data_IF_686587783862
#
_entry.id   IF_686587783862
#
_cell.length_a   1.000
_cell.length_b   1.000
_cell.length_c   1.000
_cell.angle_alpha   90.00
_cell.angle_beta   90.00
_cell.angle_gamma   90.00
#
_symmetry.space_group_name_H-M   'P 1'
#
loop_
_entity.id
_entity.type
_entity.pdbx_description
1 polymer ?
#
# COMPACT_ATOMS: atom_id res chain seq x y z
N UNK A 1 4.32 19.50 22.78
CA UNK A 1 4.11 18.17 22.19
C UNK A 1 3.30 17.97 21.41
N UNK A 2 1.82 18.40 21.31
CA UNK A 2 0.91 18.46 20.85
C UNK A 2 0.98 18.74 19.18
N UNK A 3 1.73 19.88 18.94
CA UNK A 3 1.98 19.78 16.99
C UNK A 3 2.59 18.62 16.34
N UNK A 4 2.99 17.68 16.87
CA UNK A 4 3.52 16.77 16.02
C UNK A 4 2.38 15.69 15.48
N UNK A 5 1.89 15.39 16.18
CA UNK A 5 0.77 14.51 15.63
C UNK A 5 -0.49 14.75 14.79
N UNK A 6 0.05 16.04 14.77
CA UNK A 6 -1.48 17.12 13.67
C UNK A 6 -0.72 16.58 12.25
N UNK A 7 0.60 16.79 11.80
CA UNK A 7 1.15 16.39 10.61
C UNK A 7 1.34 15.11 9.87
N UNK A 8 1.12 14.02 11.25
CA UNK A 8 1.04 12.54 10.87
C UNK A 8 -0.61 12.00 10.68
N UNK A 9 -1.31 13.00 10.86
CA UNK A 9 -2.79 13.05 10.57
C UNK A 9 -3.72 12.96 9.09
N UNK A 10 -2.52 13.64 8.45
CA UNK A 10 -2.95 14.38 7.33
C UNK A 10 -3.51 13.71 6.15
N UNK A 11 -4.52 14.14 5.98
CA UNK A 11 -4.76 13.26 4.26
C UNK A 11 -3.53 13.22 3.30
N UNK A 12 -3.24 14.41 3.18
CA UNK A 12 -1.89 14.64 1.94
C UNK A 12 -0.89 13.85 2.18
N UNK A 13 -0.16 13.49 3.59
CA UNK A 13 0.85 12.73 4.17
C UNK A 13 0.05 10.93 3.80
N UNK A 14 -0.72 10.45 4.90
CA UNK A 14 -1.21 9.50 4.09
C UNK A 14 -1.36 9.09 2.35
N UNK A 15 -1.82 9.97 1.89
CA UNK A 15 -1.70 9.68 0.46
C UNK A 15 -0.04 9.23 -0.09
N UNK A 16 0.38 10.39 0.05
CA UNK A 16 1.87 10.58 -0.13
C UNK A 16 3.02 9.45 -0.01
N UNK A 17 2.46 9.05 1.25
CA UNK A 17 3.03 7.62 1.80
C UNK A 17 2.60 6.34 1.21
N UNK A 18 1.31 6.32 0.55
CA UNK A 18 0.57 5.32 0.03
C UNK A 18 1.16 5.52 -1.06
N UNK A 19 1.13 6.39 -2.06
CA UNK A 19 1.68 6.70 -3.59
C UNK A 19 2.46 6.48 -3.52
N UNK A 20 3.80 7.07 -2.98
CA UNK A 20 5.34 6.88 -2.42
C UNK A 20 5.69 5.40 -2.62
N UNK A 21 4.52 4.76 -1.39
CA UNK A 21 5.04 3.06 -1.46
C UNK A 21 4.82 2.29 -2.55
N UNK A 22 4.09 2.68 -3.16
CA UNK A 22 3.98 1.75 -4.47
C UNK A 22 4.63 2.45 -6.06
N UNK A 23 4.67 3.61 -5.95
CA UNK A 23 5.74 4.15 -6.62
C UNK A 23 7.10 3.39 -6.58
N UNK A 24 7.51 3.60 -5.37
CA UNK A 24 9.26 2.99 -4.87
C UNK A 24 9.36 1.73 -4.87
N UNK A 25 7.89 0.99 -4.88
CA UNK A 25 7.93 -0.72 -5.37
C UNK A 25 7.81 -0.72 -6.86
N UNK A 26 7.44 -0.01 -7.58
CA UNK A 26 7.23 -0.28 -8.84
C UNK A 26 8.73 0.20 -9.62
N UNK A 27 9.34 1.21 -8.84
CA UNK A 27 10.61 1.43 -9.36
C UNK A 27 11.48 0.27 -8.97
N UNK A 28 11.44 -0.07 -8.04
CA UNK A 28 12.98 -1.08 -7.80
C UNK A 28 12.47 -2.50 -8.63
N UNK A 29 10.98 -2.68 -8.89
CA UNK A 29 10.68 -4.07 -9.72
C UNK A 29 11.10 -3.78 -11.67
N UNK A 30 10.92 -2.23 -12.06
CA UNK A 30 11.29 -1.73 -13.21
C UNK A 30 12.92 -1.37 -13.69
N UNK A 31 13.48 -0.88 -12.35
CA UNK A 31 14.95 -1.05 -12.38
C UNK A 31 15.62 -1.79 -12.09
N UNK A 32 14.99 -3.15 -11.83
CA UNK A 32 16.16 -4.63 -11.28
C UNK A 32 17.06 -5.03 -12.36
N UNK A 33 16.58 -5.05 -13.95
CA UNK A 33 17.63 -5.50 -14.65
C UNK A 33 18.24 -4.36 -15.16
N UNK A 34 17.39 -3.25 -15.47
CA UNK A 34 18.85 -2.30 -16.14
C UNK A 34 19.94 -1.59 -14.91
N UNK A 35 19.33 -1.68 -13.32
CA UNK A 35 20.42 -1.85 -12.46
C UNK A 35 21.79 -2.56 -11.94
N UNK A 36 21.85 -3.44 -12.94
CA UNK A 36 22.89 -4.92 -13.19
C UNK A 36 24.06 -3.51 -14.24
N UNK A 37 23.44 -2.90 -14.78
CA UNK A 37 24.93 -2.30 -16.11
C UNK A 37 25.27 -1.21 -15.17
N UNK A 38 24.79 -0.79 -14.12
CA UNK A 38 25.29 0.17 -13.48
C UNK A 38 26.03 -0.38 -12.62
N UNK A 39 26.37 -1.42 -12.05
CA UNK A 39 27.35 -2.05 -10.75
C UNK A 39 26.70 -1.51 -9.61
N UNK A 40 27.85 -1.32 -8.95
CA UNK A 40 27.95 -1.07 -7.38
C UNK A 40 26.96 0.28 -7.14
N UNK A 41 26.58 1.19 -8.16
CA UNK A 41 25.65 2.58 -7.84
C UNK A 41 23.92 1.80 -8.27
N UNK A 42 24.22 1.00 -9.13
CA UNK A 42 22.71 0.66 -9.50
C UNK A 42 21.88 -0.40 -7.82
N UNK A 43 23.06 -1.04 -7.27
CA UNK A 43 22.69 -2.12 -5.99
C UNK A 43 22.36 -1.21 -4.80
N UNK A 44 23.11 -0.18 -5.00
CA UNK A 44 22.79 0.80 -3.77
C UNK A 44 21.39 1.84 -4.16
N UNK A 45 21.33 2.33 -5.67
CA UNK A 45 19.67 2.68 -5.89
C UNK A 45 18.23 1.78 -5.59
N UNK A 46 18.98 0.57 -6.06
CA UNK A 46 17.86 -1.00 -5.02
C UNK A 46 17.97 -0.81 -3.76
N UNK A 47 19.28 -1.19 -3.14
CA UNK A 47 18.65 -0.60 -1.72
C UNK A 47 18.05 0.23 -1.15
N UNK A 48 17.91 1.41 -1.30
CA UNK A 48 17.52 2.95 -1.48
C UNK A 48 15.95 2.53 -1.61
N UNK A 49 15.61 2.74 -2.83
CA UNK A 49 14.06 1.89 -3.15
C UNK A 49 13.48 0.83 -2.41
N UNK A 50 14.12 0.19 -2.05
CA UNK A 50 13.77 -1.04 -0.63
C UNK A 50 13.64 -0.68 0.51
N UNK A 51 14.20 0.20 0.61
CA UNK A 51 14.26 0.95 1.88
C UNK A 51 13.20 1.74 2.35
N UNK A 52 13.17 2.74 1.20
CA UNK A 52 11.88 3.87 0.74
C UNK A 52 10.08 2.77 0.91
N UNK A 53 10.68 1.72 -0.07
CA UNK A 53 8.89 0.64 0.13
C UNK A 53 8.71 -0.04 1.59
N UNK A 54 9.84 -0.60 2.18
CA UNK A 54 9.62 -0.99 3.58
C UNK A 54 9.19 0.12 4.69
N UNK A 55 9.61 1.29 4.98
CA UNK A 55 9.85 2.78 5.38
C UNK A 55 7.69 2.78 5.29
N UNK A 56 7.78 3.23 4.07
CA UNK A 56 6.54 3.32 3.43
C UNK A 56 5.36 2.28 3.91
N UNK A 57 5.74 1.05 3.79
CA UNK A 57 4.93 0.07 4.35
C UNK A 57 4.76 0.15 5.47
N UNK A 58 5.86 0.23 6.52
CA UNK A 58 5.75 0.07 7.97
C UNK A 58 5.01 1.59 8.32
N UNK A 59 4.91 2.24 7.89
CA UNK A 59 4.36 4.17 8.25
C UNK A 59 2.83 3.09 7.87
N UNK A 60 2.38 2.92 6.69
CA UNK A 60 1.08 2.40 6.59
C UNK A 60 0.50 1.37 7.47
N UNK A 61 1.38 0.79 7.72
CA UNK A 61 0.72 -0.57 8.70
C UNK A 61 0.48 0.33 10.44
N UNK A 62 1.66 1.10 10.46
CA UNK A 62 1.31 2.23 11.95
C UNK A 62 0.17 2.86 12.42
N UNK A 63 -0.30 3.65 10.44
CA UNK A 63 -1.22 4.05 10.99
C UNK A 63 -2.49 3.15 10.82
N UNK A 64 -2.51 1.97 10.14
CA UNK A 64 -3.67 1.19 10.59
C UNK A 64 -3.95 0.90 11.63
N UNK A 65 -2.76 0.27 12.43
CA UNK A 65 -2.96 0.09 13.77
C UNK A 65 -3.69 1.29 14.42
N UNK A 66 -3.15 3.00 14.51
CA UNK A 66 -3.55 3.78 15.41
C UNK A 66 -4.83 3.77 15.03
N UNK A 67 -5.33 3.89 13.38
CA UNK A 67 -6.69 4.12 12.83
C UNK A 67 -7.78 3.31 12.89
N UNK A 68 -7.41 1.84 13.06
CA UNK A 68 -8.35 0.78 13.00
C UNK A 68 -8.23 0.13 14.11
N UNK A 69 -7.49 -0.25 14.94
CA UNK A 69 -6.84 -0.89 16.19
C UNK A 69 -8.05 -0.48 17.50
N UNK A 70 -8.64 -1.48 18.48
CA UNK A 70 -9.75 -0.40 19.58
C UNK A 70 -8.04 -0.11 20.60
N UNK A 71 -8.43 1.20 21.28
CA UNK A 71 -7.71 1.92 22.06
C UNK A 71 -7.58 0.86 23.12
N UNK A 72 -6.66 0.48 23.82
CA UNK A 72 -6.70 -0.14 25.20
C UNK A 72 -7.88 0.83 26.62
N UNK A 73 -8.93 0.34 26.70
CA UNK A 73 -9.89 1.14 27.69
C UNK A 73 -11.07 1.60 27.06
N UNK A 74 -10.89 1.77 25.45
CA UNK A 74 -12.09 2.26 25.22
C UNK A 74 -13.01 1.41 23.87
N UNK A 75 -14.20 0.97 24.17
CA UNK A 75 -14.99 0.59 22.83
C UNK A 75 -14.84 1.23 21.94
N UNK A 76 -14.40 1.04 20.06
CA UNK A 76 -14.43 2.06 19.48
C UNK A 76 -15.74 2.76 19.62
N UNK A 77 -15.56 4.12 19.58
CA UNK A 77 -16.81 4.72 18.81
C UNK A 77 -17.72 4.45 17.43
N UNK A 78 -19.32 4.21 17.83
CA UNK A 78 -19.52 3.68 16.43
C UNK A 78 -19.91 3.96 15.23
N UNK A 79 -19.60 5.75 15.35
CA UNK A 79 -18.89 6.35 14.10
C UNK A 79 -17.54 5.70 13.59
N UNK A 80 -16.20 5.54 14.09
CA UNK A 80 -14.88 4.62 14.29
C UNK A 80 -15.11 3.59 13.75
N UNK A 81 -15.99 2.79 14.02
CA UNK A 81 -16.66 1.37 13.88
C UNK A 81 -17.37 1.66 12.13
N UNK A 82 -17.85 2.48 11.93
CA UNK A 82 -18.74 2.45 10.79
C UNK A 82 -17.61 2.49 9.73
N UNK A 83 -16.41 3.51 9.56
CA UNK A 83 -15.52 4.02 9.15
C UNK A 83 -14.78 2.50 8.70
N UNK A 84 -14.46 2.04 9.58
CA UNK A 84 -13.77 1.06 9.31
C UNK A 84 -14.05 -0.40 8.82
N UNK A 85 -15.30 -0.29 9.34
CA UNK A 85 -16.12 -1.10 8.45
C UNK A 85 -16.55 -1.15 7.14
N UNK A 86 -16.52 0.62 6.76
CA UNK A 86 -16.75 0.77 5.49
C UNK A 86 -15.44 0.66 4.48
N UNK A 87 -14.45 0.66 4.82
CA UNK A 87 -13.09 1.11 4.52
C UNK A 87 -12.50 -0.76 3.90
N UNK A 88 -12.83 -2.24 5.22
CA UNK A 88 -12.95 -3.28 4.84
C UNK A 88 -13.85 -3.60 3.67
N UNK A 89 -14.70 -3.05 3.85
CA UNK A 89 -16.22 -3.60 2.42
C UNK A 89 -15.70 -2.89 1.21
N UNK A 90 -14.91 -1.79 1.27
CA UNK A 90 -14.57 -1.35 0.17
C UNK A 90 -13.33 -1.64 -0.55
N UNK A 91 -12.92 -2.25 0.50
CA UNK A 91 -11.09 -3.34 -0.24
C UNK A 91 -11.21 -4.80 -0.04
N UNK A 92 -12.22 -4.72 0.14
CA UNK A 92 -12.93 -7.01 -0.08
C UNK A 92 -13.36 -6.34 -1.65
N UNK A 93 -13.79 -5.41 -2.41
CA UNK A 93 -14.98 -5.40 -3.63
C UNK A 93 -13.64 -5.31 -4.44
N UNK A 94 -12.76 -4.10 -4.17
CA UNK A 94 -11.40 -3.82 -4.65
C UNK A 94 -10.85 -4.66 -4.80
N UNK A 95 -10.46 -5.69 -4.04
CA UNK A 95 -9.19 -7.30 -4.20
C UNK A 95 -10.33 -7.84 -5.09
N UNK A 96 -11.54 -8.45 -4.40
CA UNK A 96 -12.35 -9.09 -5.50
C UNK A 96 -12.28 -8.72 -6.72
N UNK A 97 -12.72 -7.56 -7.25
CA UNK A 97 -12.18 -6.92 -8.94
C UNK A 97 -11.12 -7.45 -9.36
N UNK A 98 -9.70 -7.22 -8.45
CA UNK A 98 -8.86 -7.27 -8.83
C UNK A 98 -8.05 -8.51 -9.19
N UNK A 99 -8.55 -9.91 -8.02
CA UNK A 99 -8.41 -11.22 -8.40
C UNK A 99 -8.90 -11.80 -9.34
N UNK A 100 -10.65 -11.07 -10.09
CA UNK A 100 -11.05 -11.49 -11.08
C UNK A 100 -10.54 -11.22 -12.53
N UNK A 101 -9.78 -9.85 -11.85
CA UNK A 101 -9.02 -9.20 -13.29
C UNK A 101 -7.60 -10.09 -13.36
N UNK A 102 -7.07 -9.96 -12.62
CA UNK A 102 -6.30 -10.98 -12.66
C UNK A 102 -5.98 -12.56 -12.98
N UNK A 103 -7.09 -13.15 -12.53
CA UNK A 103 -7.35 -14.61 -12.89
C UNK A 103 -8.03 -14.70 -14.66
N UNK A 104 -8.86 -14.08 -15.08
CA UNK A 104 -8.74 -13.41 -16.41
C UNK A 104 -8.06 -13.11 -17.06
N UNK A 105 -7.13 -12.47 -16.53
CA UNK A 105 -5.54 -12.12 -17.82
C UNK A 105 -5.10 -13.58 -17.69
N UNK A 106 -4.76 -14.12 -16.68
CA UNK A 106 -3.59 -15.05 -16.98
C UNK A 106 -4.22 -16.03 -18.07
N UNK A 107 -6.24 -16.10 -17.76
CA UNK A 107 -6.74 -16.77 -18.49
C UNK A 107 -6.35 -16.96 -20.52
N UNK A 108 -6.59 -15.40 -20.33
CA UNK A 108 -6.59 -14.97 -21.61
C UNK A 108 -4.94 -15.04 -22.10
N UNK A 109 -4.19 -14.76 -21.17
CA UNK A 109 -2.28 -14.54 -21.37
C UNK A 109 -1.81 -15.99 -21.60
N UNK A 110 -2.35 -17.42 -20.83
CA UNK A 110 -1.96 -18.75 -21.02
C UNK A 110 -2.30 -19.05 -22.48
N UNK A 111 -2.81 -18.36 -23.64
CA UNK A 111 -2.92 -19.17 -25.30
C UNK A 111 -2.78 -17.88 -26.34
N UNK A 112 -2.52 -16.59 -25.54
CA UNK A 112 -2.72 -16.17 -26.77
C UNK A 112 -0.85 -15.83 -27.16
N UNK A 113 -0.22 -15.99 -26.76
CA UNK A 113 1.72 -15.63 -26.72
C UNK A 113 1.58 -14.28 -26.65
N UNK A 114 0.60 -13.51 -27.04
CA UNK A 114 0.68 -11.93 -27.09
C UNK A 114 0.88 -11.26 -25.38
N UNK A 115 0.23 -11.77 -24.26
CA UNK A 115 0.41 -11.32 -23.26
C UNK A 115 1.44 -11.50 -22.22
N UNK A 116 2.27 -11.07 -21.71
CA UNK A 116 3.26 -11.19 -20.64
C UNK A 116 2.57 -12.02 -19.20
N UNK A 117 3.70 -13.03 -19.22
CA UNK A 117 3.38 -14.15 -17.78
C UNK A 117 5.21 -13.54 -17.62
N UNK A 118 4.82 -13.66 -16.02
CA UNK A 118 6.20 -14.05 -14.98
C UNK A 118 6.83 -15.19 -15.92
N UNK A 119 8.07 -14.90 -16.87
CA UNK A 119 8.60 -16.45 -16.92
C UNK A 119 9.87 -16.78 -16.05
N UNK A 120 10.46 -15.58 -15.31
CA UNK A 120 11.61 -15.99 -14.78
C UNK A 120 11.24 -16.07 -12.95
N UNK A 121 12.02 -16.42 -11.99
CA UNK A 121 12.16 -16.17 -10.64
C UNK A 121 11.77 -14.99 -10.28
N UNK A 122 12.58 -13.83 -10.71
CA UNK A 122 12.17 -13.04 -10.06
C UNK A 122 11.49 -12.66 -9.91
N UNK A 123 10.67 -12.21 -11.69
CA UNK A 123 9.55 -11.60 -11.92
C UNK A 123 8.06 -12.29 -11.25
N UNK A 124 8.72 -13.58 -10.73
CA UNK A 124 7.37 -14.58 -10.15
C UNK A 124 7.57 -14.36 -8.38
N UNK A 125 8.50 -13.67 -8.15
CA UNK A 125 8.92 -12.99 -6.76
C UNK A 125 8.41 -11.37 -6.81
N UNK A 126 8.32 -10.68 -7.62
CA UNK A 126 8.04 -9.10 -8.06
C UNK A 126 6.58 -9.46 -8.19
N UNK A 127 6.12 -10.14 -8.67
CA UNK A 127 4.50 -10.11 -8.52
C UNK A 127 3.96 -10.99 -7.21
N UNK A 128 4.49 -11.85 -6.75
CA UNK A 128 4.23 -12.23 -5.44
C UNK A 128 4.01 -11.22 -4.74
N UNK A 129 5.22 -10.09 -4.11
CA UNK A 129 5.64 -9.67 -3.50
C UNK A 129 4.46 -8.14 -3.32
N UNK A 130 4.33 -7.63 -4.83
CA UNK A 130 3.52 -7.11 -5.08
C UNK A 130 2.03 -6.98 -5.01
N UNK A 131 1.64 -8.09 -4.89
CA UNK A 131 0.17 -8.63 -4.55
C UNK A 131 0.16 -8.64 -2.75
N UNK A 132 1.34 -9.24 -2.22
CA UNK A 132 1.12 -9.31 -0.51
C UNK A 132 1.02 -7.45 0.01
N UNK A 133 2.01 -6.77 -0.57
CA UNK A 133 2.25 -4.76 -0.42
C UNK A 133 0.69 -4.83 -0.55
N UNK A 134 0.20 -4.81 -1.91
CA UNK A 134 -1.12 -4.03 -2.35
C UNK A 134 -2.61 -4.90 -1.16
N UNK A 135 -2.62 -6.33 -0.97
CA UNK A 135 -3.34 -6.75 -0.24
C UNK A 135 -3.55 -6.07 1.08
N UNK A 136 -1.89 -6.23 1.60
CA UNK A 136 -1.72 -5.38 2.86
C UNK A 136 -2.76 -4.18 3.67
N UNK A 137 -1.76 -3.49 2.32
CA UNK A 137 -1.89 -2.01 2.08
C UNK A 137 -3.39 -1.30 2.03
N UNK A 138 -4.18 -2.48 0.97
CA UNK A 138 -5.46 -1.79 0.72
C UNK A 138 -6.41 -0.95 1.48
N UNK A 139 -6.99 -1.51 2.77
CA UNK A 139 -7.96 -1.12 3.67
C UNK A 139 -7.02 0.37 3.76
N UNK A 140 -5.83 0.65 4.49
CA UNK A 140 -5.46 2.45 4.36
C UNK A 140 -5.17 3.04 3.26
N UNK A 141 -4.61 2.29 2.20
CA UNK A 141 -5.01 3.12 0.88
C UNK A 141 -6.21 3.58 1.32
N UNK A 142 -7.78 2.92 0.72
CA UNK A 142 -8.95 3.11 0.95
C UNK A 142 -9.31 4.23 1.71
N UNK A 143 -9.12 4.46 3.17
CA UNK A 143 -9.53 4.97 4.06
C UNK A 143 -8.18 6.68 3.82
N UNK A 144 -7.65 6.70 3.37
CA UNK A 144 -6.89 7.97 2.89
C UNK A 144 -7.49 8.69 1.47
N UNK A 145 -8.40 7.88 1.03
CA UNK A 145 -9.34 8.53 -0.48
C UNK A 145 -10.53 9.06 0.14
N UNK A 146 -11.10 8.20 1.50
CA UNK A 146 -12.25 8.26 1.68
C UNK A 146 -12.88 8.66 2.77
N UNK A 147 -11.82 9.15 3.75
CA UNK A 147 -11.90 9.87 5.36
C UNK A 147 -11.41 10.79 5.09
N UNK A 148 -12.19 11.86 5.85
CA UNK A 148 -11.82 13.14 6.66
C UNK A 148 -10.63 13.76 6.88
N UNK A 149 -10.02 15.06 7.01
CA UNK A 149 -8.88 15.73 7.67
C UNK A 149 -9.82 15.25 8.72
N UNK A 150 -9.66 15.27 9.94
CA UNK A 150 -9.86 14.80 11.42
C UNK A 150 -9.99 16.92 11.67
N UNK A 151 -10.95 17.54 11.80
CA UNK A 151 -11.16 18.82 12.25
C UNK A 151 -10.62 18.50 13.76
N UNK A 152 -9.74 19.69 14.15
CA UNK A 152 -9.07 19.89 15.59
C UNK A 152 -10.65 20.32 16.08
N UNK A 153 -11.54 19.38 16.87
CA UNK A 153 -11.68 19.87 17.55
C UNK A 153 -11.65 20.32 18.97
N UNK A 154 -11.21 21.71 19.29
CA UNK A 154 -10.36 21.50 21.13
C UNK A 154 -11.17 21.20 21.68
N UNK A 155 -11.06 19.91 23.13
CA UNK A 155 -11.99 19.87 24.11
C UNK A 155 -12.50 20.89 24.86
N UNK A 156 -13.70 21.33 25.31
CA UNK A 156 -14.04 22.14 26.33
C UNK A 156 -13.15 22.08 27.47
#
# INVERSE_FOLDING_TARGET
>A
MHRGVHLWTSRFVRRISVVGTYVSYLLLVLLWEPSKALGGAGFALLLLLGLLTVLGYVLICVFQLVLLWPQPGGMLDERQLAVRDRAFRVSFWVLSASVLFAALYGYLAADSGLFWLPQTSSERQAVFWGVWLFVTTLPAAVLCWLEPDVPFEPAP
#
